data_IF_398515441723
#
_entry.id   IF_398515441723
#
_cell.length_a   1.000
_cell.length_b   1.000
_cell.length_c   1.000
_cell.angle_alpha   90.00
_cell.angle_beta   90.00
_cell.angle_gamma   90.00
#
_symmetry.space_group_name_H-M   'P 1'
#
loop_
_entity.id
_entity.type
_entity.pdbx_description
1 polymer ?
#
# COMPACT_ATOMS: atom_id res chain seq x y z
N UNK A 1 -15.83 8.64 -20.59
CA UNK A 1 -15.01 10.07 -20.59
C UNK A 1 -14.30 10.48 -19.56
N UNK A 2 -15.30 11.90 -19.01
CA UNK A 2 -14.59 12.55 -17.11
C UNK A 2 -14.27 10.89 -16.20
N UNK A 3 -15.58 10.30 -16.55
CA UNK A 3 -15.68 9.12 -14.75
C UNK A 3 -14.47 8.28 -14.91
N UNK A 4 -14.07 8.24 -16.25
CA UNK A 4 -12.76 6.91 -16.50
C UNK A 4 -11.57 7.62 -16.12
N UNK A 5 -11.23 9.13 -16.91
CA UNK A 5 -10.24 9.90 -16.29
C UNK A 5 -9.96 10.13 -15.23
N UNK A 6 -11.00 10.64 -14.23
CA UNK A 6 -10.70 10.40 -12.54
C UNK A 6 -10.57 9.01 -11.90
N UNK A 7 -10.72 7.67 -12.88
CA UNK A 7 -10.75 6.72 -12.08
C UNK A 7 -9.27 6.72 -12.30
N UNK A 8 -8.66 6.43 -13.40
CA UNK A 8 -7.40 6.40 -13.81
C UNK A 8 -6.76 7.15 -12.88
N UNK A 9 -6.60 8.48 -13.10
CA UNK A 9 -5.84 9.57 -12.31
C UNK A 9 -5.85 9.11 -10.94
N UNK A 10 -6.94 8.82 -10.22
CA UNK A 10 -6.94 8.41 -8.91
C UNK A 10 -6.33 7.66 -8.09
N UNK A 11 -6.30 6.19 -9.37
CA UNK A 11 -5.79 4.97 -9.28
C UNK A 11 -4.19 5.38 -9.40
N UNK A 12 -3.45 5.99 -9.98
CA UNK A 12 -2.02 6.50 -10.06
C UNK A 12 -1.65 7.42 -8.92
N UNK A 13 -2.45 8.36 -8.68
CA UNK A 13 -2.13 8.96 -7.31
C UNK A 13 -1.91 8.13 -6.12
N UNK A 14 -3.15 7.03 -5.76
CA UNK A 14 -3.40 6.10 -4.84
C UNK A 14 -2.07 5.22 -5.19
N UNK A 15 -1.34 4.70 -6.18
CA UNK A 15 -0.63 3.82 -5.97
C UNK A 15 0.88 4.25 -5.72
N UNK A 16 1.27 5.48 -5.63
CA UNK A 16 2.71 6.36 -5.32
C UNK A 16 2.11 6.81 -4.01
N UNK A 17 1.38 7.17 -3.67
CA UNK A 17 1.28 8.08 -2.44
C UNK A 17 1.54 7.63 -0.76
N UNK A 18 1.86 6.23 -0.98
CA UNK A 18 2.99 5.23 -0.52
C UNK A 18 4.87 5.31 -0.32
N UNK A 19 4.93 5.61 -1.96
CA UNK A 19 5.84 6.02 -1.71
C UNK A 19 6.91 7.08 -1.09
N UNK A 20 6.53 8.07 -0.90
CA UNK A 20 7.68 9.00 -0.43
C UNK A 20 7.50 8.57 1.22
N UNK A 21 6.37 8.02 1.92
CA UNK A 21 6.80 7.45 3.22
C UNK A 21 7.73 6.68 2.94
N UNK A 22 7.48 5.34 2.28
CA UNK A 22 8.94 3.70 2.54
C UNK A 22 9.60 4.76 2.16
N UNK A 23 10.12 5.89 1.23
CA UNK A 23 11.21 6.51 1.25
C UNK A 23 12.08 7.12 2.27
N UNK A 24 11.02 8.13 3.26
CA UNK A 24 11.10 8.72 4.65
C UNK A 24 11.64 7.52 5.18
N UNK A 25 11.00 6.39 5.40
CA UNK A 25 11.36 5.35 6.77
C UNK A 25 12.67 4.85 6.16
N UNK A 26 12.79 4.80 5.21
CA UNK A 26 14.10 3.87 3.83
C UNK A 26 15.37 4.98 4.56
N UNK A 27 15.24 6.04 4.60
CA UNK A 27 16.44 7.40 4.74
C UNK A 27 16.60 7.58 6.22
N UNK A 28 15.14 7.86 6.83
CA UNK A 28 15.61 8.16 7.95
C UNK A 28 15.68 6.91 9.18
N UNK A 29 15.62 5.76 8.79
CA UNK A 29 15.79 4.43 9.35
C UNK A 29 15.19 4.27 10.48
N UNK A 30 13.60 5.79 10.78
CA UNK A 30 12.83 5.39 11.84
C UNK A 30 11.64 4.86 11.91
N UNK A 31 10.92 4.91 12.34
CA UNK A 31 9.85 4.39 12.36
C UNK A 31 8.83 4.35 13.88
N UNK A 32 9.65 4.98 14.47
CA UNK A 32 8.37 5.81 15.57
C UNK A 32 7.30 6.30 15.39
N UNK A 33 7.11 6.96 14.24
CA UNK A 33 5.66 7.77 13.80
C UNK A 33 4.89 6.97 13.11
N UNK A 34 5.46 5.55 12.67
CA UNK A 34 4.18 4.71 12.21
C UNK A 34 3.43 3.70 13.20
N UNK A 35 2.35 4.17 13.39
CA UNK A 35 1.28 3.43 14.34
C UNK A 35 1.10 1.89 14.08
N UNK A 36 1.62 1.00 14.93
CA UNK A 36 1.54 -0.27 14.14
C UNK A 36 -0.25 -1.11 14.09
N UNK A 37 -1.19 -0.11 14.95
CA UNK A 37 -2.59 -0.34 13.99
C UNK A 37 -2.66 -0.19 12.57
N UNK A 38 -2.08 1.27 11.94
CA UNK A 38 -2.33 1.49 11.07
C UNK A 38 -1.91 0.36 9.85
N UNK A 39 -0.44 0.04 10.44
CA UNK A 39 -0.08 -0.83 9.43
C UNK A 39 -0.88 -1.91 8.97
N UNK A 40 -1.23 -2.54 10.05
CA UNK A 40 -1.65 -4.21 9.94
C UNK A 40 -3.09 -3.77 9.33
N UNK A 41 -3.97 -2.70 9.58
CA UNK A 41 -5.15 -2.99 8.97
C UNK A 41 -5.14 -1.95 7.58
N UNK A 42 -4.27 -1.37 7.17
CA UNK A 42 -3.91 -0.87 5.94
C UNK A 42 -3.38 -2.18 4.91
N UNK A 43 -2.55 -3.05 5.47
CA UNK A 43 -2.07 -4.56 5.30
C UNK A 43 -3.26 -5.53 4.80
N UNK A 44 -4.27 -5.50 5.97
CA UNK A 44 -5.26 -6.41 5.34
C UNK A 44 -6.48 -5.76 4.93
N UNK A 45 -6.38 -4.15 4.79
CA UNK A 45 -7.42 -3.49 4.00
C UNK A 45 -7.01 -3.66 2.32
N UNK A 46 -6.09 -3.84 1.90
CA UNK A 46 -5.34 -4.29 0.87
C UNK A 46 -5.36 -5.51 0.09
N UNK A 47 -5.39 -6.22 1.01
CA UNK A 47 -4.91 -7.63 0.69
C UNK A 47 -6.67 -8.01 0.43
N UNK A 48 -7.68 -7.43 1.30
CA UNK A 48 -9.12 -8.13 1.05
C UNK A 48 -9.36 -7.07 -0.42
N UNK A 49 -9.54 -5.89 -0.54
CA UNK A 49 -9.93 -5.01 -1.64
C UNK A 49 -9.57 -5.88 -2.97
N UNK A 50 -7.88 -6.08 -2.74
CA UNK A 50 -7.19 -6.79 -3.96
C UNK A 50 -8.26 -8.36 -4.21
N UNK A 51 -8.43 -8.90 -3.38
CA UNK A 51 -9.11 -10.23 -3.49
C UNK A 51 -10.68 -9.64 -4.06
N UNK A 52 -11.42 -9.00 -3.50
CA UNK A 52 -12.35 -8.90 -3.91
C UNK A 52 -12.32 -8.05 -5.33
N UNK A 53 -11.83 -7.05 -5.87
CA UNK A 53 -11.36 -6.55 -7.13
C UNK A 53 -11.54 -7.83 -8.01
N UNK A 54 -10.58 -8.86 -7.82
CA UNK A 54 -10.34 -9.97 -8.46
C UNK A 54 -11.75 -11.21 -8.81
N UNK A 55 -12.27 -11.12 -7.87
CA UNK A 55 -12.94 -11.64 -8.01
C UNK A 55 -14.35 -10.93 -8.74
N UNK A 56 -14.56 -9.82 -8.68
CA UNK A 56 -15.54 -8.69 -9.17
C UNK A 56 -15.39 -8.86 -10.68
N UNK A 57 -14.09 -8.58 -11.38
CA UNK A 57 -13.30 -8.70 -12.77
C UNK A 57 -13.79 -9.88 -13.06
N UNK A 58 -13.18 -11.19 -12.45
CA UNK A 58 -13.36 -12.14 -13.22
C UNK A 58 -15.17 -12.78 -13.59
N UNK A 59 -15.82 -12.11 -12.44
CA UNK A 59 -17.47 -12.15 -12.77
C UNK A 59 -17.92 -11.51 -13.59
N UNK A 60 -17.23 -9.96 -14.00
CA UNK A 60 -17.71 -9.12 -15.22
C UNK A 60 -17.02 -8.96 -16.17
N UNK A 61 -16.07 -10.04 -16.21
CA UNK A 61 -15.41 -9.81 -17.97
C UNK A 61 -14.87 -8.57 -17.85
N UNK A 62 -14.10 -7.63 -16.70
CA UNK A 62 -14.37 -6.45 -17.54
C UNK A 62 -12.15 -6.29 -16.40
N UNK A 63 -11.54 -5.82 -16.94
CA UNK A 63 -10.27 -6.06 -16.08
C UNK A 63 -9.77 -4.37 -16.00
N UNK A 64 -10.06 -4.16 -15.10
CA UNK A 64 -9.06 -3.17 -14.44
C UNK A 64 -7.33 -2.87 -13.78
N UNK A 65 -7.25 -2.87 -15.28
CA UNK A 65 -5.46 -3.20 -15.15
C UNK A 65 -5.12 -1.88 -13.78
N UNK A 66 -5.25 -0.71 -14.07
CA UNK A 66 -4.64 0.15 -13.45
C UNK A 66 -5.06 0.23 -11.96
N UNK A 67 -6.19 -0.69 -11.58
CA UNK A 67 -6.12 -1.31 -9.81
C UNK A 67 -5.36 -2.27 -9.65
N UNK A 68 -5.69 -3.37 -10.31
CA UNK A 68 -4.45 -4.17 -10.02
C UNK A 68 -3.28 -3.20 -9.71
N UNK A 69 -2.81 -2.65 -10.66
CA UNK A 69 -1.02 -2.40 -9.79
C UNK A 69 -1.00 -1.27 -8.83
N UNK A 70 -1.96 -0.57 -8.58
CA UNK A 70 -2.48 -0.02 -6.92
C UNK A 70 -2.43 -0.80 -6.24
N UNK A 71 -3.42 -1.59 -5.42
CA UNK A 71 -3.15 -2.55 -4.94
C UNK A 71 -2.04 -3.59 -4.88
N UNK A 72 -1.66 -3.62 -5.80
CA UNK A 72 -0.36 -4.73 -5.57
C UNK A 72 1.14 -4.31 -5.29
N UNK A 73 0.86 -2.42 -6.14
CA UNK A 73 2.36 -1.51 -5.05
C UNK A 73 2.13 -1.20 -3.94
N UNK A 74 0.42 -1.04 -3.48
CA UNK A 74 -0.09 -0.18 -2.10
C UNK A 74 1.01 -1.27 -1.36
N UNK A 75 0.27 -2.90 -1.48
CA UNK A 75 0.79 -3.69 -0.70
C UNK A 75 2.15 -4.43 -0.54
N UNK A 76 3.24 -4.05 -1.26
CA UNK A 76 4.80 -3.98 -1.32
C UNK A 76 5.15 -2.67 -0.51
N UNK A 77 4.81 -1.95 -0.63
CA UNK A 77 4.79 -1.05 0.28
C UNK A 77 4.69 -1.21 1.62
N UNK A 78 3.43 -0.94 1.99
CA UNK A 78 3.03 -1.44 3.29
C UNK A 78 4.07 -2.59 3.82
N UNK A 79 3.69 -3.59 3.10
CA UNK A 79 5.00 -5.33 3.32
C UNK A 79 6.27 -4.38 3.98
N UNK A 80 6.82 -3.34 2.78
CA UNK A 80 8.09 -3.17 3.60
C UNK A 80 8.34 -2.33 4.52
N UNK A 81 6.96 -1.06 4.68
CA UNK A 81 7.00 -0.50 6.16
C UNK A 81 7.22 -1.66 7.00
N UNK A 82 6.14 -2.70 7.64
CA UNK A 82 5.98 -3.24 7.97
C UNK A 82 6.94 -4.27 9.06
N UNK A 83 7.83 -5.16 7.72
CA UNK A 83 9.14 -5.12 8.37
C UNK A 83 10.54 -3.96 8.55
N UNK A 84 10.20 -2.79 7.89
CA UNK A 84 11.23 -1.82 8.20
C UNK A 84 10.66 -1.56 10.04
N UNK A 85 9.66 -1.47 10.29
CA UNK A 85 9.05 -1.19 11.55
C UNK A 85 9.90 -2.19 12.50
N UNK A 86 9.36 -3.58 12.35
CA UNK A 86 9.97 -4.55 13.19
C UNK A 86 11.62 -4.58 13.01
N UNK A 87 12.47 -4.39 12.07
CA UNK A 87 13.94 -3.79 11.70
C UNK A 87 14.28 -2.86 12.64
N UNK A 88 13.89 -1.56 12.95
CA UNK A 88 14.80 -0.71 13.45
C UNK A 88 13.84 -0.25 14.75
N UNK A 89 13.14 -1.19 15.16
CA UNK A 89 12.35 -1.22 16.56
C UNK A 89 13.60 -2.28 17.28
N UNK A 90 14.30 -2.64 16.88
CA UNK A 90 15.55 -3.88 17.05
C UNK A 90 16.20 -3.12 17.48
N UNK A 91 16.65 -1.86 16.84
CA UNK A 91 17.69 -1.14 17.12
C UNK A 91 17.95 0.38 18.41
N UNK A 92 16.43 0.57 18.29
CA UNK A 92 15.90 1.39 19.60
C UNK A 92 15.76 0.64 20.53
N UNK A 93 16.05 -0.63 20.62
CA UNK A 93 15.28 -1.44 22.27
C UNK A 93 17.04 -1.93 22.51
N UNK A 94 18.07 -2.13 21.54
CA UNK A 94 19.47 -2.35 21.95
C UNK A 94 20.27 -1.04 21.77
N UNK A 95 19.80 0.01 22.20
CA UNK A 95 20.41 1.46 22.50
C UNK A 95 20.36 1.30 24.36
#
# INVERSE_FOLDING_TARGET
MVNEIVGWVGSIMLSICAAPQVYHTWKTKKTGDLSWGFLWLWFYGEIFTFAYIIYSDLVEEVYHLPLYLNYLLNTLMVTYLLYAKMYFKKDEIAK
#
